data_IF_819053113701
#
_entry.id   IF_819053113701
#
_cell.length_a   1.000
_cell.length_b   1.000
_cell.length_c   1.000
_cell.angle_alpha   90.00
_cell.angle_beta   90.00
_cell.angle_gamma   90.00
#
_symmetry.space_group_name_H-M   'P 1'
#
loop_
_entity.id
_entity.type
_entity.pdbx_description
1 polymer ?
#
# COMPACT_ATOMS: atom_id res chain seq x y z
N UNK A 1 -27.85 9.91 44.53
CA UNK A 1 -26.52 10.42 43.41
C UNK A 1 -25.84 9.13 42.89
N UNK A 2 -26.18 9.22 41.51
CA UNK A 2 -25.89 8.12 40.91
C UNK A 2 -24.45 7.93 40.44
N UNK A 3 -23.75 7.03 41.47
CA UNK A 3 -22.40 6.51 41.35
C UNK A 3 -21.62 6.83 39.99
N UNK A 4 -20.79 7.25 39.60
CA UNK A 4 -19.67 7.14 38.23
C UNK A 4 -19.09 5.96 38.72
N UNK A 5 -19.15 4.44 37.15
CA UNK A 5 -18.13 3.99 37.25
C UNK A 5 -16.98 4.60 37.37
N UNK A 6 -16.11 3.65 37.77
CA UNK A 6 -14.47 4.43 37.53
C UNK A 6 -14.47 3.55 36.16
N UNK A 7 -13.74 4.31 35.30
CA UNK A 7 -13.54 4.26 34.05
C UNK A 7 -12.10 3.71 34.05
N UNK A 8 -11.57 2.48 33.93
CA UNK A 8 -10.44 2.00 33.85
C UNK A 8 -9.52 2.46 32.80
N UNK A 9 -8.07 2.61 32.66
CA UNK A 9 -7.48 2.98 31.77
C UNK A 9 -7.58 1.50 30.65
N UNK A 10 -7.55 0.45 31.37
CA UNK A 10 -7.50 -0.99 30.42
C UNK A 10 -8.65 -1.05 29.81
N UNK A 11 -9.91 -0.65 30.33
CA UNK A 11 -11.60 -0.66 29.41
C UNK A 11 -11.38 0.78 28.05
N UNK A 12 -10.59 1.49 28.34
CA UNK A 12 -10.38 2.98 27.41
C UNK A 12 -9.32 2.10 26.35
N UNK A 13 -8.39 1.02 26.43
CA UNK A 13 -7.39 0.78 25.38
C UNK A 13 -8.35 -0.27 24.95
N UNK A 14 -8.91 -1.05 25.41
CA UNK A 14 -9.58 -2.11 24.86
C UNK A 14 -10.73 -1.58 23.60
N UNK A 15 -11.34 -0.29 24.41
CA UNK A 15 -12.43 0.04 23.36
C UNK A 15 -11.70 1.00 22.22
N UNK A 16 -10.55 1.75 22.43
CA UNK A 16 -10.11 2.17 21.03
C UNK A 16 -9.10 1.00 20.28
N UNK A 17 -8.73 -0.27 21.04
CA UNK A 17 -7.76 -1.08 19.98
C UNK A 17 -9.32 -1.52 19.38
N UNK A 18 -10.87 -2.09 19.77
CA UNK A 18 -11.73 -2.02 18.55
C UNK A 18 -12.01 -1.30 17.85
N UNK A 19 -12.17 0.18 18.12
CA UNK A 19 -12.43 0.87 17.14
C UNK A 19 -11.52 1.18 15.69
N UNK A 20 -9.98 1.45 16.27
CA UNK A 20 -8.81 0.59 15.24
C UNK A 20 -9.23 -0.21 14.52
N UNK A 21 -9.47 -1.32 14.86
CA UNK A 21 -9.55 -2.51 14.19
C UNK A 21 -10.16 -2.43 13.05
N UNK A 22 -11.76 -2.10 13.78
CA UNK A 22 -12.61 -2.36 12.55
C UNK A 22 -12.37 -1.10 11.57
N UNK A 23 -12.28 0.10 11.74
CA UNK A 23 -11.68 0.97 10.65
C UNK A 23 -10.55 0.79 10.23
N UNK A 24 -9.37 0.03 10.57
CA UNK A 24 -9.45 -0.29 9.32
C UNK A 24 -8.98 -1.24 8.51
N UNK A 25 -10.05 -2.86 9.03
CA UNK A 25 -10.88 -3.93 8.40
C UNK A 25 -11.59 -2.64 7.12
N UNK A 26 -12.56 -2.07 7.43
CA UNK A 26 -13.01 -0.84 6.97
C UNK A 26 -12.26 -0.10 5.59
N UNK A 27 -11.06 0.30 5.80
CA UNK A 27 -10.32 0.89 5.30
C UNK A 27 -9.79 -0.18 4.22
N UNK A 28 -9.30 -0.99 4.22
CA UNK A 28 -8.75 -2.23 4.07
C UNK A 28 -9.61 -3.05 3.18
N UNK A 29 -10.81 -2.88 3.34
CA UNK A 29 -11.86 -3.40 2.24
C UNK A 29 -12.45 -2.94 1.49
N UNK A 30 -12.24 -1.64 1.65
CA UNK A 30 -13.18 0.34 0.55
C UNK A 30 -12.25 0.56 0.05
N UNK A 31 -10.74 0.83 0.57
CA UNK A 31 -9.65 1.36 0.01
C UNK A 31 -9.28 0.92 -1.38
N UNK A 32 -8.88 2.15 -1.92
CA UNK A 32 -8.20 1.75 -3.72
C UNK A 32 -6.92 0.78 -3.51
N UNK A 33 -6.85 -0.43 -4.09
CA UNK A 33 -5.69 -1.16 -4.40
C UNK A 33 -4.86 -0.64 -5.91
N UNK A 34 -3.41 -0.08 -5.65
CA UNK A 34 -2.83 -0.26 -6.70
C UNK A 34 -1.84 -1.08 -7.09
N UNK A 35 -1.87 -1.40 -8.01
CA UNK A 35 -1.37 -2.60 -9.21
C UNK A 35 -0.84 -2.15 -10.08
N UNK A 36 0.32 -2.66 -10.98
CA UNK A 36 0.71 -2.40 -12.21
C UNK A 36 0.30 -3.59 -12.95
N UNK A 37 0.00 -3.15 -14.16
CA UNK A 37 0.06 -3.57 -15.55
C UNK A 37 0.19 -2.97 -16.37
N UNK A 38 1.31 -3.97 -17.75
CA UNK A 38 2.13 -2.90 -18.83
C UNK A 38 2.73 -1.74 -17.98
N UNK A 39 3.52 -2.01 -17.40
CA UNK A 39 4.43 -0.60 -16.87
C UNK A 39 3.30 0.84 -16.58
N UNK A 40 1.97 0.63 -16.51
CA UNK A 40 1.27 1.78 -16.18
C UNK A 40 0.93 1.21 -14.48
N UNK A 41 0.52 2.07 -13.09
CA UNK A 41 0.12 2.13 -12.10
C UNK A 41 -0.81 2.35 -12.23
N UNK A 42 -2.06 1.21 -11.90
CA UNK A 42 -3.76 1.30 -11.72
C UNK A 42 -4.11 1.29 -10.23
N UNK A 43 -5.17 2.08 -10.43
CA UNK A 43 -5.94 2.15 -9.00
C UNK A 43 -7.39 1.41 -9.34
N UNK A 44 -7.63 0.64 -8.41
CA UNK A 44 -8.82 -0.46 -8.56
C UNK A 44 -9.51 -0.21 -7.04
N UNK A 45 -10.75 0.56 -7.48
CA UNK A 45 -11.97 0.19 -6.00
C UNK A 45 -12.44 -1.11 -6.43
N UNK A 46 -12.53 -1.61 -4.90
CA UNK A 46 -13.23 -3.21 -4.96
C UNK A 46 -14.22 -3.64 -6.19
N UNK A 47 -15.39 -2.69 -5.85
CA UNK A 47 -15.82 -2.94 -7.32
C UNK A 47 -16.07 -2.02 -8.57
N UNK A 48 -15.06 -0.76 -8.58
CA UNK A 48 -15.27 -0.60 -10.00
C UNK A 48 -14.33 -0.27 -11.00
N UNK A 49 -14.43 0.27 -11.92
CA UNK A 49 -13.77 0.32 -12.68
C UNK A 49 -11.67 0.60 -12.54
N UNK A 50 -10.57 0.03 -12.83
CA UNK A 50 -9.49 0.52 -12.87
C UNK A 50 -9.17 1.96 -13.74
N UNK A 51 -8.68 3.13 -12.89
CA UNK A 51 -8.19 4.33 -12.70
C UNK A 51 -6.77 4.19 -13.46
N UNK A 52 -6.30 5.13 -14.38
CA UNK A 52 -5.25 5.44 -14.61
C UNK A 52 -4.59 6.20 -13.66
N UNK A 53 -2.91 5.76 -13.65
CA UNK A 53 -2.46 7.05 -12.70
C UNK A 53 -1.34 7.60 -13.69
N UNK A 54 -0.29 6.27 -13.70
CA UNK A 54 0.97 7.03 -14.25
C UNK A 54 1.15 5.91 -15.16
N UNK A 55 1.85 6.09 -16.36
CA UNK A 55 2.61 5.57 -16.92
C UNK A 55 4.34 5.47 -16.56
N UNK A 56 4.77 4.29 -16.04
CA UNK A 56 5.98 4.49 -15.37
C UNK A 56 6.57 4.04 -16.59
N UNK A 57 7.79 5.04 -16.67
CA UNK A 57 8.98 5.00 -17.94
C UNK A 57 10.03 5.17 -16.95
N UNK A 58 11.17 4.85 -17.29
CA UNK A 58 12.68 4.56 -17.18
C UNK A 58 12.76 3.40 -16.87
N UNK A 59 11.69 2.17 -16.87
CA UNK A 59 12.03 0.60 -16.65
C UNK A 59 12.45 0.44 -17.66
N UNK A 60 13.51 -0.58 -17.36
CA UNK A 60 14.75 -0.93 -18.58
C UNK A 60 14.02 -2.65 -18.38
N UNK A 61 13.42 -2.96 -19.77
CA UNK A 61 13.09 -4.07 -19.84
C UNK A 61 14.36 -4.97 -19.92
N UNK A 62 15.54 -4.51 -20.77
CA UNK A 62 16.82 -5.72 -20.40
C UNK A 62 17.03 -5.67 -19.02
N UNK A 63 17.00 -5.10 -18.14
CA UNK A 63 17.47 -5.09 -16.53
C UNK A 63 16.20 -6.15 -16.07
N UNK A 64 15.18 -6.05 -16.13
CA UNK A 64 14.32 -7.28 -15.32
C UNK A 64 14.67 -8.25 -16.14
N UNK A 65 14.73 -8.56 -17.28
CA UNK A 65 15.32 -9.96 -17.67
C UNK A 65 16.47 -10.79 -16.55
N UNK A 66 17.26 -9.82 -16.55
CA UNK A 66 18.52 -10.61 -15.05
C UNK A 66 17.95 -10.47 -13.91
N UNK A 67 17.02 -9.67 -13.73
CA UNK A 67 16.56 -10.22 -11.73
C UNK A 67 15.25 -11.27 -12.09
N UNK A 68 14.98 -12.04 -12.99
CA UNK A 68 14.10 -13.06 -12.83
C UNK A 68 14.84 -14.35 -12.62
N UNK A 69 15.83 -14.27 -12.40
CA UNK A 69 17.07 -15.55 -12.34
C UNK A 69 17.26 -15.37 -10.95
N UNK A 70 16.66 -16.26 -10.24
CA UNK A 70 16.26 -16.25 -8.64
C UNK A 70 17.74 -16.41 -8.08
N UNK A 71 18.05 -14.95 -7.06
CA UNK A 71 19.56 -15.06 -7.33
C UNK A 71 19.19 -13.42 -6.04
N UNK A 72 20.14 -13.90 -5.09
CA UNK A 72 20.42 -11.77 -4.50
C UNK A 72 21.47 -10.70 -5.17
N UNK A 73 20.61 -9.67 -5.63
CA UNK A 73 21.02 -8.75 -6.54
C UNK A 73 22.08 -7.37 -5.51
N UNK A 74 22.83 -7.06 -5.90
CA UNK A 74 23.40 -5.71 -5.41
C UNK A 74 22.99 -4.76 -6.02
N UNK A 75 21.74 -4.05 -5.55
CA UNK A 75 21.38 -2.53 -6.20
C UNK A 75 22.27 -1.36 -5.97
N UNK A 76 22.97 -0.96 -6.66
CA UNK A 76 24.00 -0.01 -6.64
C UNK A 76 23.26 1.47 -6.79
N UNK A 77 23.14 2.17 -6.66
CA UNK A 77 22.68 3.96 -6.95
C UNK A 77 23.35 4.20 -7.86
N UNK A 78 23.45 4.41 -9.19
CA UNK A 78 23.78 4.52 -10.45
C UNK A 78 23.16 6.11 -10.74
N UNK A 79 24.26 7.20 -11.23
CA UNK A 79 23.40 8.59 -11.67
C UNK A 79 23.49 7.85 -13.31
N UNK A 80 21.84 7.62 -13.18
CA UNK A 80 21.30 7.80 -14.34
C UNK A 80 21.72 9.04 -15.35
N UNK A 81 21.55 9.29 -16.37
CA UNK A 81 21.54 10.40 -17.65
C UNK A 81 20.21 10.63 -17.79
N UNK A 82 19.32 11.11 -17.48
CA UNK A 82 18.26 11.19 -18.02
C UNK A 82 18.61 11.31 -19.36
N UNK A 83 18.47 11.11 -20.30
CA UNK A 83 18.66 11.43 -22.00
C UNK A 83 17.26 11.91 -22.36
N UNK A 84 16.91 13.11 -22.41
CA UNK A 84 15.32 13.59 -22.40
C UNK A 84 15.22 13.56 -23.97
#
# INVERSE_FOLDING_TARGET
MPTRKPIYECDIAKAAAYILRESFIKAARSGNVLYVENDILWSKTPHGQPVFIKKLSGRNPSFSRGITNRGTFKIKKRNVKVVI
#
